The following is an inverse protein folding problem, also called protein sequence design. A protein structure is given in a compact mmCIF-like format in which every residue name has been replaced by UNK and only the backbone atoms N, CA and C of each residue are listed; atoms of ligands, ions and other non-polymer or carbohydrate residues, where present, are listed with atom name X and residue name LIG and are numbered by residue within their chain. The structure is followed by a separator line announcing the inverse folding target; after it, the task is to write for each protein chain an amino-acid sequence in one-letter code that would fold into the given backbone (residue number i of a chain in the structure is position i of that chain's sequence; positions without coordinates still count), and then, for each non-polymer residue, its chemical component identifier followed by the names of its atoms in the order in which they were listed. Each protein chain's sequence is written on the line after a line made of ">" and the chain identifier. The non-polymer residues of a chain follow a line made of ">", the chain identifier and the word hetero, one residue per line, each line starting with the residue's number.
data_IF_265699819559
#
_entry.id   IF_265699819559
#
_cell.length_a   1.000
_cell.length_b   1.000
_cell.length_c   1.000
_cell.angle_alpha   90.00
_cell.angle_beta   90.00
_cell.angle_gamma   90.00
#
_symmetry.space_group_name_H-M   'P 1'
#
loop_
_entity.id
_entity.type
_entity.pdbx_description
1 polymer ?
#
# COMPACT_ATOMS: atom_id res chain seq x y z
N UNK A 1 -10.67 -9.91 -0.72
CA UNK A 1 -10.50 -11.59 0.47
C UNK A 1 -10.69 -10.88 1.57
N UNK A 2 -11.45 -12.24 2.52
CA UNK A 2 -12.13 -11.66 3.44
C UNK A 2 -10.74 -11.54 4.44
N UNK A 3 -11.56 -10.66 5.69
CA UNK A 3 -10.40 -10.33 6.34
C UNK A 3 -11.42 -9.99 7.48
N UNK A 4 -10.62 -9.71 9.04
CA UNK A 4 -11.16 -9.05 10.29
C UNK A 4 -10.94 -8.15 10.64
N UNK A 5 -12.10 -7.58 10.78
CA UNK A 5 -12.51 -5.52 11.36
C UNK A 5 -11.55 -5.89 12.40
N UNK A 6 -10.96 -3.95 12.32
CA UNK A 6 -10.12 -3.60 13.00
C UNK A 6 -8.83 -4.24 12.97
N UNK A 7 -8.53 -5.45 12.37
CA UNK A 7 -7.14 -6.61 12.35
C UNK A 7 -6.24 -5.72 11.29
N UNK A 8 -4.78 -5.64 11.89
CA UNK A 8 -3.64 -5.06 11.03
C UNK A 8 -3.45 -6.41 9.90
N UNK A 9 -3.10 -6.48 8.51
CA UNK A 9 -2.19 -7.20 7.83
C UNK A 9 -1.50 -6.39 6.99
N UNK A 10 -0.06 -7.90 6.61
CA UNK A 10 0.69 -7.45 5.49
C UNK A 10 -0.18 -7.96 4.18
N UNK A 11 -0.66 -7.25 3.24
CA UNK A 11 -0.75 -7.52 2.31
C UNK A 11 0.59 -7.32 1.39
N UNK A 12 0.77 -8.27 0.34
CA UNK A 12 1.63 -8.58 -0.37
C UNK A 12 1.15 -8.95 -2.05
N UNK A 13 1.21 -8.05 -2.74
CA UNK A 13 1.35 -8.66 -4.40
C UNK A 13 2.63 -8.61 -5.29
N UNK A 14 2.72 -10.11 -5.57
CA UNK A 14 3.58 -9.88 -6.49
C UNK A 14 3.29 -10.33 -8.26
N UNK A 15 4.80 -10.38 -8.72
CA UNK A 15 4.44 -9.76 -10.33
C UNK A 15 5.65 -10.58 -10.75
N UNK A 16 5.37 -11.50 -11.55
CA UNK A 16 6.65 -12.52 -12.30
C UNK A 16 5.55 -12.54 -13.69
N UNK A 17 6.18 -11.98 -14.85
CA UNK A 17 5.49 -11.94 -16.25
C UNK A 17 6.64 -13.17 -16.97
N UNK A 18 5.42 -14.38 -17.22
CA UNK A 18 5.56 -15.24 -17.80
C UNK A 18 5.49 -15.10 -19.63
N UNK A 19 4.94 -14.07 -19.80
CA UNK A 19 4.35 -14.27 -21.45
C UNK A 19 3.23 -14.93 -21.77
N UNK A 20 2.16 -14.77 -20.27
CA UNK A 20 1.04 -15.42 -20.03
C UNK A 20 -0.33 -15.12 -21.16
N UNK A 21 0.03 -14.47 -22.01
CA UNK A 21 -0.86 -13.00 -23.10
C UNK A 21 -0.23 -13.53 -24.41
N UNK A 22 1.14 -14.07 -24.57
CA UNK A 22 1.84 -14.19 -25.63
C UNK A 22 1.81 -13.11 -26.06
N UNK A 23 2.04 -11.54 -25.69
CA UNK A 23 2.19 -10.38 -26.33
C UNK A 23 3.80 -10.08 -26.65
N UNK A 24 4.38 -10.66 -25.83
CA UNK A 24 5.66 -10.56 -25.33
C UNK A 24 6.26 -9.11 -24.89
N UNK A 25 5.27 -7.77 -24.20
CA UNK A 25 5.23 -7.39 -23.84
C UNK A 25 4.76 -6.61 -22.46
N UNK A 26 5.80 -6.13 -21.86
CA UNK A 26 6.13 -6.10 -20.46
C UNK A 26 5.06 -5.31 -19.91
N UNK A 27 4.18 -5.44 -19.24
CA UNK A 27 3.44 -4.58 -18.81
C UNK A 27 3.69 -3.54 -17.92
N UNK A 28 2.43 -2.62 -17.12
CA UNK A 28 2.84 -1.28 -16.83
C UNK A 28 1.58 -0.79 -16.71
N UNK A 29 0.88 -0.98 -15.12
CA UNK A 29 -0.49 -0.51 -14.74
C UNK A 29 -0.48 -0.18 -13.09
N UNK A 30 -1.32 0.57 -12.57
CA UNK A 30 -1.74 0.56 -11.66
C UNK A 30 -2.22 -0.14 -10.48
N UNK A 31 -1.59 0.10 -9.43
CA UNK A 31 -2.22 -1.08 -8.18
C UNK A 31 -2.74 -0.46 -7.08
N UNK A 32 -3.91 -1.17 -6.73
CA UNK A 32 -4.61 0.29 -5.35
C UNK A 32 -5.38 -0.87 -5.06
N UNK A 33 -5.19 -0.25 -3.53
CA UNK A 33 -5.80 -1.10 -2.33
C UNK A 33 -7.69 -0.43 -2.13
N UNK A 34 -8.66 -1.16 -2.46
CA UNK A 34 -9.84 -0.37 -3.00
C UNK A 34 -9.73 0.67 -3.64
N UNK A 35 -10.03 2.25 -3.22
CA UNK A 35 -10.35 3.08 -3.97
C UNK A 35 -8.83 4.01 -3.87
N UNK A 36 -7.69 3.27 -3.18
CA UNK A 36 -6.54 3.88 -2.72
C UNK A 36 -5.33 3.49 -3.41
N UNK A 37 -5.06 4.65 -4.41
CA UNK A 37 -3.93 4.14 -4.92
C UNK A 37 -2.55 3.18 -3.99
N UNK A 38 -1.67 2.90 -4.89
CA UNK A 38 -0.70 1.85 -3.74
C UNK A 38 0.49 1.64 -3.92
N UNK A 39 0.35 2.16 -5.80
CA UNK A 39 1.82 2.47 -6.98
C UNK A 39 1.43 2.15 -7.90
N UNK A 40 2.14 2.28 -8.75
CA UNK A 40 2.46 1.79 -10.21
C UNK A 40 3.59 0.53 -10.34
N UNK A 41 3.02 -0.16 -10.96
CA UNK A 41 3.88 -1.72 -11.40
C UNK A 41 4.35 -1.64 -12.89
N UNK A 42 5.63 -1.61 -12.66
CA UNK A 42 6.37 -1.35 -13.41
C UNK A 42 7.30 -3.20 -13.70
N UNK A 43 7.08 -3.44 -14.87
CA UNK A 43 7.74 -4.85 -14.83
C UNK A 43 8.25 -4.70 -16.09
N UNK A 44 10.07 -5.15 -15.84
CA UNK A 44 10.70 -4.77 -17.10
C UNK A 44 12.20 -5.99 -17.65
N UNK A 45 11.84 -6.86 -16.76
CA UNK A 45 11.98 -8.16 -16.95
C UNK A 45 11.99 -9.18 -16.80
N UNK A 46 11.77 -10.92 -17.24
CA UNK A 46 11.13 -12.10 -17.11
C UNK A 46 11.51 -12.87 -15.39
N UNK A 47 12.17 -12.32 -15.34
CA UNK A 47 13.26 -13.35 -13.99
C UNK A 47 13.28 -12.65 -12.60
N UNK A 48 13.17 -11.55 -12.30
CA UNK A 48 12.76 -10.51 -11.34
C UNK A 48 11.69 -10.60 -10.92
N UNK A 49 11.04 -10.90 -9.87
CA UNK A 49 10.03 -11.05 -9.30
C UNK A 49 9.54 -9.21 -8.67
N UNK A 50 8.35 -8.17 -9.11
CA UNK A 50 8.09 -7.30 -8.44
C UNK A 50 7.11 -7.70 -6.98
N UNK A 51 7.90 -6.92 -6.10
CA UNK A 51 6.61 -6.98 -5.29
C UNK A 51 6.42 -5.92 -4.34
N UNK A 52 5.26 -5.81 -4.25
CA UNK A 52 4.65 -4.37 -3.54
C UNK A 52 4.14 -5.35 -2.22
N UNK A 53 4.44 -4.52 -1.29
CA UNK A 53 3.84 -4.45 0.42
C UNK A 53 3.72 -3.26 1.21
N UNK A 54 2.32 -3.56 1.60
CA UNK A 54 1.81 -2.61 2.15
C UNK A 54 1.00 -3.51 3.71
N UNK A 55 1.03 -2.34 4.96
CA UNK A 55 0.50 -2.63 6.42
C UNK A 55 -0.90 -2.25 6.49
N UNK A 56 -1.58 -3.00 6.60
CA UNK A 56 -3.24 -1.71 6.31
C UNK A 56 -4.00 -2.40 7.85
N UNK A 57 -4.50 -1.30 8.37
CA UNK A 57 -5.36 -1.98 9.13
C UNK A 57 -7.41 -1.52 8.30
N UNK A 58 -7.50 -3.38 8.39
CA UNK A 58 -8.97 -3.20 8.10
C UNK A 58 -9.94 -2.68 8.82
N UNK A 59 -10.54 -2.00 7.63
CA UNK A 59 -11.67 -1.07 8.21
C UNK A 59 -12.91 -1.92 8.02
N UNK A 60 -12.98 -2.78 7.28
CA UNK A 60 -14.29 -3.52 6.55
C UNK A 60 -14.22 -4.80 6.31
N UNK A 61 -15.05 -5.92 6.35
CA UNK A 61 -14.65 -7.81 6.34
C UNK A 61 -14.01 -8.44 4.95
N UNK A 62 -14.19 -6.98 3.99
CA UNK A 62 -13.42 -7.01 2.88
C UNK A 62 -12.23 -6.29 2.34
N UNK A 63 -11.37 -6.67 1.94
CA UNK A 63 -10.26 -6.21 1.34
C UNK A 63 -9.92 -6.32 -0.56
N UNK A 64 -10.22 -5.49 -1.05
CA UNK A 64 -10.08 -5.08 -2.76
C UNK A 64 -8.88 -4.65 -2.75
N UNK A 65 -8.47 -5.55 -4.13
CA UNK A 65 -6.92 -4.90 -4.74
C UNK A 65 -7.36 -5.41 -6.08
N UNK A 66 -6.79 -3.53 -6.90
CA UNK A 66 -7.59 -3.44 -8.14
C UNK A 66 -6.34 -3.43 -8.73
N UNK A 67 -6.44 -3.72 -9.87
CA UNK A 67 -5.40 -3.41 -11.12
C UNK A 67 -5.88 -1.86 -12.09
N UNK A 68 -5.56 -1.59 -12.43
CA UNK A 68 -6.17 -0.38 -13.55
C UNK A 68 -5.10 0.72 -14.44
N UNK A 69 -5.59 1.43 -15.09
CA UNK A 69 -4.81 2.08 -15.80
C UNK A 69 -3.61 1.44 -16.53
N UNK A 70 -3.70 0.69 -17.24
CA UNK A 70 -3.06 -0.19 -18.05
C UNK A 70 -2.22 0.60 -18.98
N UNK A 71 -0.71 0.93 -19.18
CA UNK A 71 -0.02 1.79 -20.59
C UNK A 71 0.48 0.60 -20.96
N UNK A 72 1.14 -0.23 -21.09
CA UNK A 72 1.42 -1.31 -21.72
C UNK A 72 1.35 -2.59 -21.28
N UNK A 73 0.75 -3.64 -22.08
CA UNK A 73 0.78 -4.86 -21.94
C UNK A 73 -0.79 -5.19 -20.71
N UNK A 74 -1.22 -6.64 -20.38
CA UNK A 74 -1.82 -6.38 -19.92
C UNK A 74 -1.89 -7.10 -18.34
N UNK A 75 -2.54 -6.12 -17.47
CA UNK A 75 -2.73 -6.04 -16.31
C UNK A 75 -3.06 -7.68 -15.31
N UNK A 76 -1.78 -8.00 -14.74
CA UNK A 76 -2.18 -9.45 -13.96
C UNK A 76 -1.68 -9.29 -12.41
N UNK A 77 -1.75 -10.44 -11.90
CA UNK A 77 -1.11 -10.94 -10.54
C UNK A 77 -0.65 -12.29 -10.57
N UNK A 78 0.45 -12.61 -9.76
CA UNK A 78 0.95 -13.62 -10.11
C UNK A 78 0.90 -14.45 -8.56
N UNK A 79 0.48 -13.56 -7.52
CA UNK A 79 0.69 -14.00 -5.83
C UNK A 79 0.08 -12.56 -5.45
N UNK A 80 -0.92 -13.05 -4.27
CA UNK A 80 -1.35 -12.18 -3.60
C UNK A 80 -2.02 -12.72 -2.20
N UNK A 81 -0.71 -12.92 -1.06
CA UNK A 81 -0.36 -13.19 0.39
C UNK A 81 -1.02 -12.27 1.22
N UNK A 82 -2.02 -12.60 2.18
CA UNK A 82 -2.44 -11.51 3.27
C UNK A 82 -1.80 -12.28 4.71
N UNK A 83 -1.26 -11.48 5.11
CA UNK A 83 -0.73 -12.30 7.08
C UNK A 83 -1.05 -11.61 8.19
N UNK A 84 -1.75 -11.97 8.74
CA UNK A 84 -2.40 -11.26 9.90
C UNK A 84 -1.20 -10.68 10.91
N UNK A 85 -1.59 -9.47 11.31
CA UNK A 85 -0.27 -9.35 12.50
C UNK A 85 -1.40 -9.87 14.01
N UNK A 86 -0.69 -10.12 14.76
CA UNK A 86 -1.17 -10.30 16.18
C UNK A 86 -0.35 -9.17 17.04
N UNK A 87 -1.43 -8.07 18.15
CA UNK A 87 -0.92 -7.13 18.71
C UNK A 87 -0.36 -5.99 17.69
N UNK A 88 0.91 -5.29 18.62
CA UNK A 88 0.92 -3.64 18.27
C UNK A 88 2.01 -3.41 16.71
N UNK A 89 2.42 -4.41 16.18
CA UNK A 89 3.51 -4.61 15.43
C UNK A 89 3.19 -3.53 14.03
N UNK A 90 3.58 -2.06 13.86
CA UNK A 90 3.29 -1.31 13.05
C UNK A 90 2.33 -0.30 13.38
N UNK A 91 1.76 -0.27 14.94
CA UNK A 91 0.77 0.38 15.00
C UNK A 91 1.33 1.69 14.62
N UNK A 92 0.47 2.54 14.10
CA UNK A 92 0.49 4.45 14.10
C UNK A 92 -0.34 5.05 14.21
N UNK A 93 -0.80 6.19 15.18
CA UNK A 93 -1.58 6.82 15.42
C UNK A 93 -2.52 7.12 14.41
N UNK A 94 -2.13 7.36 12.77
CA UNK A 94 -2.75 7.72 11.72
C UNK A 94 -3.18 6.69 11.12
N UNK A 95 -3.31 5.09 11.47
CA UNK A 95 -3.71 4.01 10.48
C UNK A 95 -4.76 3.66 10.40
N UNK A 96 -5.68 4.93 10.43
CA UNK A 96 -7.22 4.63 9.74
C UNK A 96 -6.96 5.73 8.84
N UNK A 97 -6.50 6.58 8.74
CA UNK A 97 -6.15 7.98 8.00
C UNK A 97 -5.17 7.59 6.57
N UNK A 98 -3.98 6.55 7.35
CA UNK A 98 -2.97 6.27 6.15
C UNK A 98 -3.12 4.78 6.34
N UNK A 99 -2.65 4.14 5.28
CA UNK A 99 -1.70 2.73 5.62
C UNK A 99 -0.02 2.97 5.53
N UNK A 100 0.83 1.99 5.66
CA UNK A 100 2.07 2.15 5.21
C UNK A 100 2.58 1.20 4.14
N UNK A 101 3.28 1.88 3.25
CA UNK A 101 3.71 1.26 2.38
C UNK A 101 5.21 0.69 2.33
N UNK A 102 5.90 -0.54 2.14
CA UNK A 102 7.04 -0.69 2.22
C UNK A 102 7.64 0.09 1.23
N UNK A 103 8.88 0.83 1.54
CA UNK A 103 9.74 1.44 0.98
C UNK A 103 11.47 0.63 1.03
N UNK A 104 11.82 0.72 1.89
CA UNK A 104 13.07 -0.71 2.25
C UNK A 104 12.68 -1.43 3.38
N UNK A 105 13.52 -2.55 3.20
CA UNK A 105 13.34 -3.48 4.63
C UNK A 105 14.73 -4.52 4.27
N UNK A 106 15.62 -3.84 4.82
CA UNK A 106 17.23 -4.31 4.91
C UNK A 106 17.62 -5.39 5.75
N UNK A 107 18.49 -6.48 5.81
CA UNK A 107 19.07 -7.03 6.24
C UNK A 107 21.24 -6.73 6.23
N UNK A 108 21.62 -6.23 7.57
CA UNK A 108 22.90 -5.07 6.84
C UNK A 108 23.64 -6.52 7.70
N UNK A 109 24.77 -6.91 6.62
CA UNK A 109 26.24 -7.47 6.96
C UNK A 109 25.59 -9.36 6.79
N UNK A 110 24.41 -9.42 5.84
CA UNK A 110 23.93 -10.37 4.99
C UNK A 110 25.13 -11.41 4.81
N UNK A 111 24.70 -12.53 4.86
CA UNK A 111 26.37 -13.58 4.41
C UNK A 111 25.48 -13.88 2.70
N UNK A 112 24.86 -14.19 2.48
CA UNK A 112 24.45 -14.20 1.01
C UNK A 112 23.43 -12.94 0.48
N UNK A 113 23.17 -13.02 -0.79
CA UNK A 113 22.12 -12.49 -1.55
C UNK A 113 20.68 -13.33 -1.02
N UNK A 114 20.98 -14.05 -0.61
CA UNK A 114 19.46 -14.76 0.21
C UNK A 114 18.78 -13.84 0.80
N UNK A 115 17.32 -13.47 0.73
CA UNK A 115 16.76 -13.13 2.12
C UNK A 115 16.38 -13.66 3.35
N UNK A 116 16.10 -13.13 4.46
CA UNK A 116 15.67 -13.59 5.35
C UNK A 116 13.99 -13.78 5.53
N UNK A 117 13.39 -15.12 5.48
CA UNK A 117 11.73 -15.04 5.68
C UNK A 117 11.51 -15.88 6.52
N UNK A 118 10.47 -16.77 5.95
CA UNK A 118 10.20 -17.51 6.87
C UNK A 118 10.66 -18.89 6.50
N UNK A 119 11.01 -19.90 7.50
CA UNK A 119 9.96 -20.06 8.78
C UNK A 119 10.79 -19.17 9.98
N UNK A 120 12.24 -17.98 9.40
CA UNK A 120 12.82 -17.24 10.20
C UNK A 120 12.05 -16.10 10.96
N UNK A 121 11.14 -15.23 10.08
CA UNK A 121 10.07 -14.50 9.92
C UNK A 121 9.01 -15.33 10.24
N UNK A 122 7.97 -15.36 11.30
CA UNK A 122 6.67 -15.70 11.00
C UNK A 122 5.68 -14.98 10.48
N UNK A 123 5.74 -14.13 9.98
CA UNK A 123 4.73 -12.76 9.36
C UNK A 123 5.24 -13.16 8.16
N UNK A 124 6.35 -14.27 7.54
CA UNK A 124 6.74 -14.01 6.40
C UNK A 124 7.45 -12.54 5.24
N UNK A 125 7.84 -11.90 6.54
CA UNK A 125 8.36 -10.64 5.84
C UNK A 125 9.95 -10.07 5.08
N UNK A 126 9.72 -9.88 4.47
CA UNK A 126 10.99 -10.21 2.88
C UNK A 126 12.34 -9.62 3.76
N UNK A 127 12.95 -9.61 4.51
CA UNK A 127 14.72 -8.89 4.43
C UNK A 127 15.23 -9.51 3.85
N UNK A 128 15.77 -8.21 2.81
CA UNK A 128 16.58 -7.78 1.61
C UNK A 128 17.71 -7.53 2.58
N UNK A 129 18.72 -8.99 1.40
CA UNK A 129 20.32 -8.83 2.01
C UNK A 129 20.77 -7.50 1.09
N UNK A 130 21.65 -6.95 1.92
CA UNK A 130 22.63 -5.28 2.07
C UNK A 130 23.58 -5.70 0.77
N UNK A 131 23.34 -7.21 0.66
CA UNK A 131 24.66 -7.22 -1.18
C UNK A 131 23.86 -7.24 -2.03
N UNK A 132 22.41 -7.45 -2.06
CA UNK A 132 21.62 -7.52 -3.11
C UNK A 132 21.50 -5.59 -3.74
N UNK A 133 22.61 -5.42 -5.04
CA UNK A 133 22.41 -4.24 -5.01
C UNK A 133 21.37 -3.56 -6.14
N UNK A 134 20.11 -3.60 -5.45
CA UNK A 134 18.91 -2.55 -6.65
C UNK A 134 19.96 -1.30 -6.63
N UNK A 135 19.24 -1.17 -8.19
CA UNK A 135 19.61 0.45 -8.06
C UNK A 135 19.26 1.66 -7.23
N UNK A 136 18.42 1.90 -6.20
CA UNK A 136 17.47 2.15 -5.64
C UNK A 136 17.81 1.64 -3.73
N UNK A 137 19.09 0.86 -3.59
CA UNK A 137 19.19 0.79 -2.10
C UNK A 137 20.76 1.27 -1.29
N UNK A 138 21.98 0.69 -1.59
CA UNK A 138 23.07 1.54 -1.25
C UNK A 138 24.44 1.54 -2.57
N UNK A 139 24.07 2.72 -2.82
CA UNK A 139 25.12 3.40 -3.76
C UNK A 139 26.42 3.71 -3.48
N UNK A 140 26.64 4.34 -2.33
CA UNK A 140 27.99 4.37 -1.67
C UNK A 140 28.01 3.93 -0.09
N UNK A 141 29.30 3.23 0.31
CA UNK A 141 29.83 2.64 1.37
C UNK A 141 30.70 3.09 1.97
N UNK A 142 30.96 3.84 2.88
CA UNK A 142 31.67 4.61 3.84
C UNK A 142 33.65 3.56 3.70
N UNK A 143 34.28 3.64 3.89
CA UNK A 143 35.64 3.35 3.60
C UNK A 143 35.76 2.84 5.38
N UNK A 144 36.11 1.49 6.05
CA UNK A 144 35.70 0.86 6.75
C UNK A 144 35.00 0.31 6.81
N UNK A 145 33.85 0.36 6.40
CA UNK A 145 32.68 -0.79 6.27
C UNK A 145 33.29 -1.78 6.51
N UNK A 146 32.99 -2.62 7.58
CA UNK A 146 33.33 -4.26 7.29
C UNK A 146 31.50 -4.94 8.22
N UNK A 147 31.62 -6.29 7.44
CA UNK A 147 30.59 -7.33 7.69
C UNK A 147 30.96 -7.72 9.01
N UNK A 148 30.26 -7.95 9.68
CA UNK A 148 30.13 -8.98 11.42
C UNK A 148 28.95 -9.97 11.69
N UNK A 149 29.21 -11.30 11.77
CA UNK A 149 27.66 -12.09 12.24
C UNK A 149 28.36 -12.81 13.52
N UNK A 150 27.23 -13.21 13.77
CA UNK A 150 27.30 -14.01 15.47
C UNK A 150 26.65 -15.57 15.39
N UNK A 151 26.76 -16.48 16.01
CA UNK A 151 26.40 -17.47 16.62
C UNK A 151 25.34 -17.69 17.56
N UNK A 152 25.69 -16.39 18.68
CA UNK A 152 24.87 -16.56 19.09
C UNK A 152 23.58 -15.92 19.55
N UNK A 153 22.55 -16.34 20.34
CA UNK A 153 21.02 -16.09 20.48
C UNK A 153 21.17 -14.65 20.76
N UNK A 154 20.18 -13.64 19.22
CA UNK A 154 19.95 -12.34 20.14
C UNK A 154 18.20 -12.11 20.39
N UNK A 155 18.28 -11.82 21.85
CA UNK A 155 17.07 -11.38 22.58
C UNK A 155 16.47 -10.24 21.57
N UNK A 156 15.31 -11.22 20.98
CA UNK A 156 14.36 -10.34 20.41
C UNK A 156 12.93 -10.02 21.50
N UNK A 157 12.59 -9.00 21.77
CA UNK A 157 11.80 -8.87 23.08
C UNK A 157 10.92 -9.17 23.05
N UNK A 158 9.67 -9.42 21.82
CA UNK A 158 8.75 -9.75 21.38
C UNK A 158 8.42 -10.72 20.15
N UNK A 159 7.32 -11.52 20.05
CA UNK A 159 7.04 -12.29 18.68
C UNK A 159 6.42 -11.29 17.53
N UNK A 160 7.06 -10.06 17.43
CA UNK A 160 6.76 -8.41 16.60
C UNK A 160 7.87 -8.08 15.94
N UNK A 161 9.14 -8.20 16.59
CA UNK A 161 10.20 -7.92 16.16
C UNK A 161 10.74 -8.43 15.05
N UNK A 162 11.86 -7.81 14.27
CA UNK A 162 13.00 -9.00 13.27
C UNK A 162 13.04 -9.76 13.99
N UNK A 163 13.29 -10.97 13.00
CA UNK A 163 13.88 -12.31 13.03
C UNK A 163 15.28 -12.39 13.75
N UNK A 164 15.45 -13.47 14.66
CA UNK A 164 16.81 -13.43 15.44
C UNK A 164 18.13 -13.20 13.87
N UNK A 165 17.62 -14.18 13.03
CA UNK A 165 18.94 -14.12 11.94
C UNK A 165 19.41 -13.20 11.79
N UNK A 166 18.02 -12.32 11.35
CA UNK A 166 18.69 -10.59 11.15
C UNK A 166 19.57 -10.25 12.02
N UNK A 167 19.19 -10.08 13.15
CA UNK A 167 20.12 -9.57 13.93
C UNK A 167 21.07 -10.07 14.37
N UNK A 168 21.23 -11.42 13.95
CA UNK A 168 22.83 -12.10 13.88
C UNK A 168 23.62 -11.70 12.97
N UNK A 169 23.23 -10.66 12.51
CA UNK A 169 24.12 -10.10 11.01
C UNK A 169 24.13 -8.67 11.17
N UNK A 170 25.19 -8.07 11.23
CA UNK A 170 25.02 -6.04 10.93
C UNK A 170 26.42 -5.94 9.81
N UNK A 171 26.64 -4.39 10.04
CA UNK A 171 28.18 -3.87 9.23
C UNK A 171 28.40 -2.75 10.66
N UNK A 172 29.90 -2.70 10.41
CA UNK A 172 30.35 -2.17 11.30
C UNK A 172 31.15 -1.12 10.84
N UNK A 173 31.16 0.43 11.28
CA UNK A 173 32.43 1.25 10.74
C UNK A 173 33.12 1.86 11.36
N UNK A 174 34.37 0.69 11.11
CA UNK A 174 35.69 0.89 11.84
C UNK A 174 36.38 2.46 11.89
N UNK A 175 36.15 2.88 11.03
CA UNK A 175 36.84 4.62 10.85
C UNK A 175 35.93 5.46 11.47
N UNK A 176 35.09 5.11 12.33
CA UNK A 176 33.89 5.75 12.82
C UNK A 176 32.71 6.69 12.64
N UNK A 177 32.48 6.10 11.29
CA UNK A 177 31.17 6.09 10.60
C UNK A 177 30.47 5.30 9.65
N UNK A 178 29.55 4.97 9.44
CA UNK A 178 28.36 4.71 7.95
C UNK A 178 27.68 5.28 7.50
N UNK A 179 27.91 5.46 6.49
CA UNK A 179 26.97 6.51 5.37
C UNK A 179 26.17 5.57 4.20
N UNK A 180 25.38 6.10 3.89
CA UNK A 180 24.70 5.27 3.27
C UNK A 180 23.73 6.57 2.02
N UNK A 181 23.24 6.18 0.98
CA UNK A 181 22.17 6.65 0.23
C UNK A 181 21.35 5.88 -0.47
N UNK A 182 20.13 5.49 -0.76
CA UNK A 182 19.05 4.94 -0.92
C UNK A 182 18.10 5.84 -1.99
N UNK A 183 17.45 5.28 -3.02
CA UNK A 183 16.32 5.79 -3.76
C UNK A 183 15.14 5.55 -3.06
N UNK A 184 14.52 6.17 -2.78
CA UNK A 184 13.28 6.10 -2.14
C UNK A 184 12.12 5.96 -2.85
N UNK A 185 11.26 4.84 -3.98
CA UNK A 185 10.51 5.29 -5.06
C UNK A 185 9.07 5.72 -4.27
N UNK A 186 8.56 6.92 -5.10
CA UNK A 186 7.56 7.61 -5.30
C UNK A 186 7.53 8.68 -3.65
N UNK A 187 8.65 8.78 -3.15
CA UNK A 187 9.25 10.29 -2.36
C UNK A 187 9.19 11.66 -3.21
N UNK A 188 9.09 12.60 -2.71
CA UNK A 188 9.48 12.63 -1.19
C UNK A 188 8.01 12.27 -0.60
N UNK A 189 8.06 12.83 0.49
CA UNK A 189 6.65 11.75 1.49
C UNK A 189 7.21 11.90 2.97
N UNK A 190 6.07 11.70 3.96
CA UNK A 190 6.03 11.35 5.32
C UNK A 190 6.35 9.72 5.17
N UNK A 191 7.50 10.05 6.03
CA UNK A 191 7.88 8.12 6.90
C UNK A 191 7.64 7.44 7.95
N UNK A 192 7.73 5.89 7.73
CA UNK A 192 7.93 5.38 9.11
C UNK A 192 9.18 5.16 8.98
N UNK A 193 9.91 5.42 9.71
CA UNK A 193 11.17 4.98 9.56
C UNK A 193 11.76 4.10 11.03
N UNK A 194 12.33 2.78 10.89
CA UNK A 194 13.10 2.40 12.19
C UNK A 194 14.34 1.90 11.70
N UNK A 195 15.17 2.12 12.46
CA UNK A 195 16.74 0.94 12.73
C UNK A 195 16.90 0.01 13.24
N UNK A 196 17.49 -0.77 13.71
CA UNK A 196 17.66 -2.28 14.29
C UNK A 196 19.06 -2.34 14.54
N UNK A 197 19.15 -2.55 16.03
CA UNK A 197 21.02 -2.63 16.40
C UNK A 197 20.75 -3.81 17.41
N UNK A 198 21.99 -4.31 17.40
CA UNK A 198 22.17 -5.79 18.79
C UNK A 198 23.69 -5.32 18.51
N UNK A 199 24.25 -5.31 20.01
CA UNK A 199 25.41 -5.51 19.98
C UNK A 199 26.01 -7.37 19.85
N UNK A 200 26.62 -7.57 19.07
CA UNK A 200 26.89 -8.69 18.41
C UNK A 200 28.56 -9.35 18.58
N UNK A 201 29.31 -8.11 18.82
CA UNK A 201 30.61 -8.42 19.39
C UNK A 201 30.66 -8.73 20.98
N UNK A 202 31.54 -9.20 21.20
CA UNK A 202 32.10 -9.50 22.32
C UNK A 202 33.21 -8.15 22.94
N UNK A 203 32.68 -7.03 23.58
CA UNK A 203 32.89 -6.09 23.64
C UNK A 203 33.49 -6.21 25.19
N UNK A 204 35.00 -5.66 25.57
CA UNK A 204 35.66 -6.01 26.74
C UNK A 204 34.62 -4.57 27.68
N UNK A 205 35.18 -5.04 29.31
CA UNK A 205 34.07 -3.70 30.25
C UNK A 205 34.27 -2.63 29.85
N UNK A 206 35.54 -2.01 29.44
CA UNK A 206 35.72 -0.91 29.22
C UNK A 206 35.60 -0.54 27.33
N UNK A 207 35.26 -0.85 26.63
CA UNK A 207 34.84 -0.80 24.99
C UNK A 207 33.47 -0.42 25.36
N UNK A 208 33.04 0.24 24.32
CA UNK A 208 31.95 1.14 24.52
C UNK A 208 31.41 1.44 22.82
N UNK A 209 30.48 1.23 22.28
CA UNK A 209 29.40 1.32 21.30
C UNK A 209 28.59 2.92 21.29
N UNK A 210 29.09 3.72 20.95
CA UNK A 210 28.32 5.00 21.34
C UNK A 210 28.28 5.99 19.88
N UNK A 211 26.84 6.31 19.27
CA UNK A 211 26.83 6.95 18.12
C UNK A 211 25.64 7.35 17.87
N UNK A 212 25.66 8.72 16.95
CA UNK A 212 24.23 9.85 16.38
C UNK A 212 23.75 9.40 15.08
N UNK A 213 22.77 9.02 15.14
CA UNK A 213 22.01 8.94 13.39
C UNK A 213 22.19 10.73 13.20
N UNK A 214 22.78 10.59 11.71
CA UNK A 214 22.99 11.71 11.08
C UNK A 214 22.29 11.68 9.90
N UNK A 215 21.42 12.96 9.89
CA UNK A 215 19.92 13.32 7.87
C UNK A 215 21.02 14.45 7.93
N UNK A 216 21.72 14.40 6.94
CA UNK A 216 22.11 16.35 6.24
C UNK A 216 20.43 17.06 6.21
N UNK A 217 20.81 18.42 6.74
CA UNK A 217 19.49 18.91 6.89
C UNK A 217 18.87 18.63 8.25
N UNK A 218 18.86 17.65 8.76
CA UNK A 218 17.71 17.59 9.78
C UNK A 218 17.94 17.13 10.95
N UNK A 219 19.33 18.45 11.50
CA UNK A 219 19.43 17.79 13.12
C UNK A 219 18.39 17.87 14.20
N UNK A 220 17.69 17.73 14.47
CA UNK A 220 16.79 17.25 15.11
C UNK A 220 16.75 15.95 15.64
N UNK A 221 16.76 15.04 14.30
CA UNK A 221 16.96 14.00 14.57
C UNK A 221 18.45 12.97 14.89
N UNK A 222 19.70 13.62 14.78
CA UNK A 222 20.36 13.67 15.48
C UNK A 222 20.98 14.11 17.30
N UNK A 223 20.25 14.27 17.67
CA UNK A 223 20.14 14.83 19.28
C UNK A 223 20.43 13.36 19.87
N UNK A 224 19.59 12.22 19.68
CA UNK A 224 19.88 10.97 20.62
C UNK A 224 21.52 10.59 19.94
N UNK A 225 22.10 10.07 21.59
CA UNK A 225 23.39 9.45 21.23
C UNK A 225 22.78 7.71 21.22
N UNK A 226 22.66 6.70 21.12
CA UNK A 226 22.10 5.70 20.54
C UNK A 226 23.47 5.15 21.80
N UNK A 227 23.70 4.45 22.64
CA UNK A 227 24.59 3.42 23.49
C UNK A 227 23.81 1.93 23.10
N UNK A 228 24.24 1.05 22.67
CA UNK A 228 23.71 -0.15 22.21
C UNK A 228 23.42 -0.81 23.29
N UNK A 229 24.71 -1.15 24.18
CA UNK A 229 24.36 -2.28 25.41
C UNK A 229 23.36 -1.31 26.48
N UNK A 230 23.12 -0.31 27.02
CA UNK A 230 22.69 0.79 27.54
C UNK A 230 21.51 0.93 27.30
N UNK A 231 21.19 1.08 25.98
CA UNK A 231 19.90 0.85 25.36
C UNK A 231 18.80 -0.03 24.98
N UNK A 232 19.58 -1.17 25.24
CA UNK A 232 18.63 -2.69 24.31
C UNK A 232 19.00 -2.98 25.84
N UNK A 233 19.59 -2.83 27.22
CA UNK A 233 19.76 -3.34 28.60
C UNK A 233 20.79 -4.53 28.23
N UNK A 234 21.66 -4.92 27.19
CA UNK A 234 22.83 -5.81 27.53
C UNK A 234 22.80 -6.06 26.32
N UNK A 235 24.03 -7.13 26.27
CA UNK A 235 24.62 -7.70 25.26
C UNK A 235 23.81 -8.80 24.38
N UNK A 236 23.74 -8.95 23.26
CA UNK A 236 22.76 -9.61 22.57
C UNK A 236 21.37 -9.77 22.36
N UNK A 237 20.99 -8.08 22.80
CA UNK A 237 19.30 -8.08 22.46
C UNK A 237 18.88 -6.57 21.61
N UNK A 238 18.21 -6.87 21.15
CA UNK A 238 17.86 -6.03 20.15
C UNK A 238 17.33 -4.41 21.19
N UNK A 239 17.60 -3.78 19.96
CA UNK A 239 17.41 -2.03 20.49
C UNK A 239 17.01 -1.74 18.93
N UNK A 240 15.72 -0.77 19.13
CA UNK A 240 14.83 -0.13 17.86
C UNK A 240 14.71 1.04 17.48
N UNK A 241 15.22 2.06 17.54
CA UNK A 241 15.02 3.42 17.36
C UNK A 241 13.84 3.08 16.54
N UNK A 242 13.24 3.90 16.51
CA UNK A 242 12.06 4.21 15.27
C UNK A 242 11.80 5.85 15.45
N UNK A 243 11.28 6.32 14.29
CA UNK A 243 10.92 7.60 14.11
C UNK A 243 9.87 7.90 13.85
N UNK A 244 8.28 8.20 13.70
CA UNK A 244 7.00 7.74 12.98
C UNK A 244 7.00 9.42 11.81
N UNK A 245 6.26 9.41 11.03
CA UNK A 245 6.10 10.61 10.28
C UNK A 245 7.19 11.73 10.41
N UNK A 246 8.47 10.96 9.57
CA UNK A 246 9.49 11.44 9.14
C UNK A 246 9.50 12.10 7.57
N UNK A 247 9.63 13.53 7.03
CA UNK A 247 9.84 13.86 6.10
C UNK A 247 10.61 13.43 5.06
N UNK A 248 10.78 12.51 4.23
CA UNK A 248 11.94 12.03 3.60
C UNK A 248 11.72 12.86 2.61
N UNK A 249 13.13 13.11 1.25
CA UNK A 249 13.51 13.12 0.25
C UNK A 249 13.71 11.78 -0.69
N UNK A 250 13.10 11.73 -1.83
CA UNK A 250 14.08 10.39 -3.19
C UNK A 250 14.83 9.78 -2.74
N UNK A 251 15.83 10.81 -3.05
CA UNK A 251 17.38 10.35 -2.59
C UNK A 251 17.75 10.54 -0.81
N UNK A 252 17.44 9.91 -0.60
CA UNK A 252 17.97 9.39 1.60
C UNK A 252 19.70 9.58 1.29
N UNK A 253 20.02 10.17 2.07
CA UNK A 253 21.35 10.04 2.52
C UNK A 253 21.34 9.89 4.40
N UNK A 254 21.80 9.33 4.69
CA UNK A 254 21.84 9.25 6.12
C UNK A 254 23.24 8.54 6.62
N UNK A 255 23.45 8.49 7.62
CA UNK A 255 25.04 8.04 8.38
C UNK A 255 24.36 7.78 10.23
N UNK A 256 25.62 7.27 10.08
CA UNK A 256 25.85 7.14 12.00
C UNK A 256 27.38 7.38 12.03
N UNK A 257 27.49 8.50 12.66
CA UNK A 257 28.35 8.99 13.53
C UNK A 257 28.92 8.80 14.88
N UNK A 258 30.33 7.79 15.07
CA UNK A 258 30.81 7.62 16.59
C UNK A 258 31.02 8.67 17.46
N UNK A 259 30.46 9.05 18.76
CA UNK A 259 30.76 9.52 19.35
C UNK A 259 32.26 9.89 20.39
N UNK A 260 32.42 11.03 20.65
CA UNK A 260 34.69 11.12 21.11
C UNK A 260 34.53 10.24 22.40
N UNK A 261 33.16 9.81 22.99
CA UNK A 261 33.60 8.99 24.00
C UNK A 261 33.13 7.26 24.15
N UNK A 262 33.28 6.83 22.60
CA UNK A 262 32.77 5.86 22.13
C UNK A 262 34.18 5.29 21.85
N UNK A 263 34.74 3.94 21.93
CA UNK A 263 35.85 3.00 21.92
C UNK A 263 35.40 2.26 20.17
N UNK A 264 34.24 1.86 19.93
CA UNK A 264 34.00 1.13 19.13
C UNK A 264 33.17 2.26 17.82
N UNK A 265 33.11 1.14 16.39
CA UNK A 265 32.47 2.54 15.46
C UNK A 265 30.92 2.11 15.42
N UNK A 266 29.96 3.10 14.63
CA UNK A 266 28.96 2.31 14.89
C UNK A 266 28.43 1.29 13.89
N UNK A 267 27.85 0.50 14.86
CA UNK A 267 26.83 -0.81 13.98
C UNK A 267 25.43 -0.16 13.51
N UNK A 268 25.02 -1.57 12.45
CA UNK A 268 23.84 -1.27 12.33
C UNK A 268 23.09 -3.09 11.52
N UNK A 269 22.31 -3.36 12.12
CA UNK A 269 21.92 -4.88 11.98
C UNK A 269 21.10 -4.98 10.82
N UNK A 270 19.86 -3.68 11.01
CA UNK A 270 18.91 -4.25 9.71
C UNK A 270 18.23 -2.43 9.91
N UNK A 271 17.18 -1.99 9.02
CA UNK A 271 16.50 -1.13 9.06
C UNK A 271 14.93 -1.58 8.13
N UNK A 272 14.20 -0.51 7.91
CA UNK A 272 12.97 -0.88 7.74
C UNK A 272 12.47 0.93 7.44
N UNK A 273 12.18 1.45 6.09
CA UNK A 273 11.38 2.46 6.17
C UNK A 273 10.00 2.13 4.85
N UNK A 274 8.80 2.83 5.61
CA UNK A 274 7.78 2.74 5.12
C UNK A 274 7.37 4.12 4.50
N UNK A 275 6.22 4.14 3.60
CA UNK A 275 5.77 5.92 3.32
C UNK A 275 4.23 5.66 3.59
N UNK A 276 3.84 6.98 4.02
CA UNK A 276 3.12 6.81 5.06
C UNK A 276 1.69 6.94 3.79
N UNK A 277 0.72 6.66 3.24
CA UNK A 277 -0.29 6.24 2.10
C UNK A 277 -1.41 6.80 2.20
N UNK A 278 -2.03 7.55 1.99
CA UNK A 278 -3.82 8.41 2.58
C UNK A 278 -4.40 7.37 1.90
N UNK A 279 -5.61 7.00 2.89
CA UNK A 279 -6.43 6.29 2.45
C UNK A 279 -7.57 6.75 1.72
N UNK A 280 -8.17 6.49 -0.06
CA UNK A 280 -9.27 7.32 -0.25
C UNK A 280 -10.72 6.91 0.69
N UNK A 281 -11.44 7.60 0.55
CA UNK A 281 -12.71 7.12 1.09
C UNK A 281 -13.66 6.75 -0.14
N UNK A 282 -13.35 6.80 -1.09
CA UNK A 282 -13.49 5.67 -2.11
C UNK A 282 -15.08 7.24 -2.80
N UNK A 283 -15.82 6.79 -4.16
CA UNK A 283 -17.04 7.17 -4.10
C UNK A 283 -18.28 7.40 -2.77
N UNK A 284 -18.87 8.46 -3.28
CA UNK A 284 -20.13 8.20 -2.11
C UNK A 284 -21.12 7.26 -2.34
N UNK A 285 -21.34 7.15 -3.93
CA UNK A 285 -22.14 6.09 -4.07
C UNK A 285 -22.34 4.78 -4.53
N UNK A 286 -20.87 4.65 -4.01
CA UNK A 286 -20.25 2.62 -3.91
C UNK A 286 -21.46 2.11 -3.78
N UNK A 287 -21.83 2.48 -2.28
CA UNK A 287 -22.90 1.15 -1.44
C UNK A 287 -24.15 0.54 -2.45
N UNK A 288 -24.75 2.21 -3.18
CA UNK A 288 -25.43 2.19 -3.98
C UNK A 288 -25.28 0.91 -5.19
N UNK A 289 -24.29 1.22 -5.86
CA UNK A 289 -23.60 0.67 -7.11
C UNK A 289 -23.61 -0.50 -6.91
N UNK A 290 -23.13 -1.25 -5.52
CA UNK A 290 -22.90 -2.68 -5.12
C UNK A 290 -23.78 -3.27 -5.10
N UNK A 291 -25.03 -2.60 -4.46
CA UNK A 291 -26.44 -3.05 -4.29
C UNK A 291 -26.63 -3.32 -6.04
N UNK A 292 -26.85 -2.40 -6.43
CA UNK A 292 -27.34 -2.81 -8.19
C UNK A 292 -26.10 -3.58 -9.01
N UNK A 293 -25.20 -4.28 -8.86
CA UNK A 293 -24.81 -5.10 -9.54
C UNK A 293 -24.60 -6.16 -9.00
N UNK A 294 -24.47 -6.46 -7.84
CA UNK A 294 -25.04 -7.67 -7.13
C UNK A 294 -26.02 -8.15 -7.62
N UNK A 295 -27.20 -7.79 -7.84
CA UNK A 295 -28.99 -8.38 -8.32
C UNK A 295 -28.70 -8.81 -9.72
N UNK A 296 -27.11 -8.37 -10.95
CA UNK A 296 -26.84 -9.27 -12.26
C UNK A 296 -25.40 -9.95 -11.80
N UNK A 297 -25.41 -10.71 -10.85
CA UNK A 297 -23.95 -11.41 -11.12
C UNK A 297 -23.22 -12.31 -11.80
N UNK A 298 -24.00 -12.66 -13.03
CA UNK A 298 -23.88 -13.26 -14.23
C UNK A 298 -23.27 -12.54 -15.19
N UNK A 299 -23.56 -10.69 -15.03
CA UNK A 299 -23.82 -10.12 -16.09
C UNK A 299 -22.27 -9.68 -16.23
N UNK A 300 -21.65 -9.41 -17.28
CA UNK A 300 -20.13 -8.65 -17.73
C UNK A 300 -20.42 -7.56 -17.33
N UNK A 301 -20.81 -6.55 -17.51
CA UNK A 301 -20.92 -5.41 -17.36
C UNK A 301 -20.90 -4.85 -15.66
N UNK A 302 -20.96 -5.83 -14.49
CA UNK A 302 -21.95 -6.03 -13.67
C UNK A 302 -20.46 -6.81 -12.53
N UNK A 303 -18.97 -6.83 -13.68
CA UNK A 303 -18.11 -7.91 -12.93
C UNK A 303 -16.88 -6.54 -13.18
N UNK A 304 -17.22 -5.58 -13.01
CA UNK A 304 -15.81 -4.95 -13.01
C UNK A 304 -15.42 -4.02 -11.57
N UNK A 305 -16.34 -4.78 -10.49
CA UNK A 305 -15.91 -4.36 -9.13
C UNK A 305 -15.57 -3.58 -8.34
N UNK A 306 -15.00 -3.63 -7.21
CA UNK A 306 -14.57 -2.69 -6.23
C UNK A 306 -15.87 -0.74 -6.20
N UNK A 307 -15.00 0.15 -6.52
CA UNK A 307 -15.50 1.09 -6.35
C UNK A 307 -15.75 1.77 -7.81
N UNK A 308 -17.24 2.10 -7.93
CA UNK A 308 -17.56 2.91 -9.40
C UNK A 308 -16.40 3.75 -10.06
N UNK A 309 -15.73 4.23 -9.38
CA UNK A 309 -15.04 5.74 -9.77
C UNK A 309 -14.15 5.63 -9.68
N UNK A 310 -13.07 4.93 -8.62
CA UNK A 310 -12.08 4.65 -7.97
C UNK A 310 -11.55 3.41 -8.06
N UNK A 311 -9.93 3.14 -8.51
CA UNK A 311 -8.95 3.58 -9.22
C UNK A 311 -9.34 4.41 -10.57
N UNK A 312 -10.21 3.51 -11.19
CA UNK A 312 -10.91 4.53 -12.64
C UNK A 312 -11.88 3.77 -12.19
N UNK A 313 -12.78 4.57 -13.05
CA UNK A 313 -14.24 4.47 -13.00
C UNK A 313 -14.76 3.35 -14.31
N UNK A 314 -16.24 2.73 -13.30
CA UNK A 314 -16.03 1.59 -14.82
C UNK A 314 -16.87 2.06 -15.78
N UNK A 315 -16.51 0.93 -16.77
CA UNK A 315 -16.86 1.32 -18.55
C UNK A 315 -18.11 1.89 -19.22
N UNK A 316 -19.41 1.89 -18.21
CA UNK A 316 -20.37 2.23 -18.47
C UNK A 316 -20.76 3.70 -16.97
N UNK A 317 -20.22 4.09 -16.38
CA UNK A 317 -20.14 4.97 -15.49
C UNK A 317 -19.25 6.36 -15.72
N UNK A 318 -19.62 7.42 -15.74
CA UNK A 318 -18.97 8.71 -15.48
C UNK A 318 -19.12 9.10 -14.00
N UNK A 319 -17.87 9.70 -13.27
CA UNK A 319 -17.98 10.69 -12.22
C UNK A 319 -17.03 11.72 -12.09
N UNK A 320 -17.60 12.84 -10.99
CA UNK A 320 -17.07 13.62 -10.82
C UNK A 320 -15.02 13.81 -10.58
N UNK A 321 -14.81 14.47 -11.12
CA UNK A 321 -12.92 14.88 -10.30
C UNK A 321 -13.11 15.22 -8.89
N UNK A 322 -13.46 14.89 -8.21
CA UNK A 322 -13.40 15.65 -7.09
C UNK A 322 -13.05 14.57 -5.80
N UNK A 323 -12.51 14.57 -4.84
CA UNK A 323 -11.60 13.96 -3.80
C UNK A 323 -12.69 12.67 -3.80
N UNK A 324 -13.78 12.66 -3.55
CA UNK A 324 -15.08 11.77 -3.30
C UNK A 324 -15.90 11.82 -4.00
N UNK A 325 -15.93 11.31 -5.11
CA UNK A 325 -16.36 11.15 -6.46
C UNK A 325 -17.77 11.15 -6.43
N UNK A 326 -19.19 11.47 -7.55
CA UNK A 326 -20.44 11.20 -7.14
C UNK A 326 -19.98 10.95 -8.85
N UNK A 327 -21.31 9.73 -8.98
CA UNK A 327 -21.57 9.12 -10.33
C UNK A 327 -22.30 10.16 -10.83
N UNK A 328 -22.05 11.19 -11.99
CA UNK A 328 -23.24 12.39 -12.88
C UNK A 328 -23.79 11.28 -13.75
N UNK A 329 -22.96 9.97 -14.68
CA UNK A 329 -23.56 9.48 -15.59
C UNK A 329 -23.97 8.14 -15.65
N UNK A 330 -24.85 7.38 -15.72
CA UNK A 330 -24.79 5.85 -15.90
C UNK A 330 -25.24 5.29 -17.44
N UNK A 331 -24.85 4.71 -18.12
CA UNK A 331 -25.27 3.93 -19.44
C UNK A 331 -24.96 2.86 -19.32
N UNK A 332 -26.15 2.20 -19.33
CA UNK A 332 -26.54 0.61 -19.40
C UNK A 332 -27.26 0.60 -20.64
N UNK A 333 -27.33 1.33 -22.33
CA UNK A 333 -28.18 1.15 -22.90
C UNK A 333 -27.78 -0.20 -23.56
N UNK A 334 -29.24 -1.25 -23.99
CA UNK A 334 -28.81 -2.24 -24.50
C UNK A 334 -27.95 -3.65 -24.28
N UNK A 335 -28.17 -3.44 -22.69
CA UNK A 335 -27.80 -4.47 -22.13
C UNK A 335 -28.60 -5.74 -21.61
N UNK A 336 -29.49 -5.99 -22.34
CA UNK A 336 -30.28 -6.71 -22.21
C UNK A 336 -30.63 -7.37 -20.47
N UNK A 337 -30.59 -5.92 -19.85
CA UNK A 337 -31.58 -6.09 -18.61
C UNK A 337 -32.61 -6.05 -17.94
N UNK A 338 -33.20 -6.86 -17.38
CA UNK A 338 -34.18 -7.75 -17.23
C UNK A 338 -34.66 -7.10 -15.59
N UNK A 339 -36.20 -7.42 -14.89
CA UNK A 339 -36.67 -6.97 -13.34
C UNK A 339 -36.44 -5.47 -13.62
N UNK A 340 -36.98 -4.87 -12.73
CA UNK A 340 -37.98 -3.37 -12.47
C UNK A 340 -36.29 -2.50 -12.41
N UNK A 341 -36.33 -0.92 -12.99
CA UNK A 341 -35.65 -0.18 -12.15
C UNK A 341 -35.44 -0.34 -10.94
N UNK A 342 -34.07 -0.20 -10.51
CA UNK A 342 -33.75 -0.40 -9.31
C UNK A 342 -34.02 1.12 -8.25
N UNK A 343 -35.04 0.82 -7.35
CA UNK A 343 -35.17 2.44 -6.98
C UNK A 343 -34.12 2.99 -6.35
N UNK A 344 -32.78 2.26 -5.94
CA UNK A 344 -31.97 3.23 -5.55
C UNK A 344 -31.07 3.80 -5.88
N UNK A 345 -30.92 3.63 -7.65
CA UNK A 345 -30.79 4.88 -8.20
C UNK A 345 -31.08 5.90 -8.20
N UNK A 346 -32.09 5.95 -7.74
CA UNK A 346 -33.55 7.43 -7.31
C UNK A 346 -32.26 8.10 -6.10
N UNK A 347 -31.48 7.86 -5.54
CA UNK A 347 -30.81 8.31 -4.12
C UNK A 347 -29.53 8.86 -4.98
N UNK A 348 -28.88 8.79 -6.06
CA UNK A 348 -27.88 9.01 -6.40
C UNK A 348 -28.46 10.97 -6.98
N UNK A 349 -27.78 11.50 -5.96
CA UNK A 349 -28.03 12.84 -5.87
C UNK A 349 -27.59 13.75 -6.75
N UNK A 350 -25.76 13.66 -7.19
CA UNK A 350 -24.83 13.97 -8.37
C UNK A 350 -25.94 13.56 -10.23
N UNK A 351 -26.75 12.70 -10.19
CA UNK A 351 -26.86 12.21 -11.54
C UNK A 351 -27.30 12.91 -12.39
N UNK A 352 -26.46 13.40 -13.82
CA UNK A 352 -27.14 14.42 -14.55
C UNK A 352 -27.88 13.76 -16.05
N UNK A 353 -26.93 12.40 -16.02
CA UNK A 353 -27.85 11.24 -16.84
C UNK A 353 -28.27 9.92 -16.60
N UNK A 354 -28.47 9.39 -17.33
CA UNK A 354 -29.58 8.22 -17.21
C UNK A 354 -29.83 7.50 -18.38
N UNK A 355 -29.08 6.53 -18.86
CA UNK A 355 -29.35 5.82 -20.10
C UNK A 355 -30.09 4.55 -19.92
N UNK A 356 -30.57 4.45 -20.15
CA UNK A 356 -31.27 2.41 -19.78
C UNK A 356 -32.06 1.89 -21.01
N UNK A 357 -31.71 2.60 -21.67
CA UNK A 357 -32.58 2.59 -22.58
C UNK A 357 -32.58 0.88 -23.85
N UNK A 358 -33.21 0.38 -24.55
CA UNK A 358 -33.42 -1.05 -25.19
C UNK A 358 -32.99 -2.18 -24.83
N UNK A 359 -33.45 -2.52 -22.96
CA UNK A 359 -33.59 -3.30 -22.66
C UNK A 359 -34.86 -3.73 -22.22
N UNK A 360 -35.06 -4.51 -21.29
CA UNK A 360 -35.86 -5.78 -20.70
C UNK A 360 -36.79 -5.30 -19.58
N UNK A 361 -36.08 -3.57 -19.10
CA UNK A 361 -36.96 -3.58 -17.79
C UNK A 361 -38.23 -4.02 -17.73
N UNK A 362 -39.23 -3.93 -17.10
CA UNK A 362 -40.24 -4.04 -16.32
C UNK A 362 -41.02 -3.44 -15.31
N UNK A 363 -42.37 -3.15 -14.78
CA UNK A 363 -42.93 -2.56 -13.65
C UNK A 363 -42.78 -1.16 -14.31
N UNK A 364 -43.05 -0.25 -12.89
CA UNK A 364 -43.07 1.32 -13.05
C UNK A 364 -41.47 1.61 -12.52
N UNK A 365 -42.06 3.27 -13.63
CA UNK A 365 -40.53 4.26 -13.30
C UNK A 365 -40.51 4.16 -12.20
N UNK A 366 -39.61 4.27 -11.21
CA UNK A 366 -39.24 5.15 -9.86
C UNK A 366 -39.00 6.62 -10.00
N UNK A 367 -39.20 7.08 -8.82
CA UNK A 367 -39.33 8.72 -9.03
C UNK A 367 -37.59 9.29 -8.72
N UNK A 368 -37.54 9.80 -9.86
CA UNK A 368 -36.00 10.38 -9.66
C UNK A 368 -35.84 11.74 -8.96
N UNK A 369 -37.51 12.50 -8.50
CA UNK A 369 -37.25 13.56 -7.76
C UNK A 369 -35.79 14.01 -6.61
N UNK A 370 -35.33 12.61 -6.05
CA UNK A 370 -34.47 12.70 -5.08
C UNK A 370 -32.54 13.28 -6.39
N UNK A 371 -32.62 12.76 -7.74
CA UNK A 371 -31.67 12.96 -8.58
C UNK A 371 -32.07 14.87 -9.25
N UNK A 372 -31.89 15.75 -8.25
CA UNK A 372 -32.23 16.98 -8.58
C UNK A 372 -31.20 17.51 -9.39
N UNK A 373 -29.91 17.23 -10.01
CA UNK A 373 -29.40 17.62 -11.35
C UNK A 373 -29.32 16.69 -12.21
N UNK A 374 -30.96 15.95 -12.60
CA UNK A 374 -30.99 14.94 -13.68
C UNK A 374 -31.57 15.69 -14.87
N UNK A 375 -31.05 15.71 -15.88
CA UNK A 375 -31.34 16.70 -16.82
C UNK A 375 -31.77 15.36 -18.44
N UNK A 376 -31.27 14.32 -18.37
CA UNK A 376 -32.21 13.15 -18.76
C UNK A 376 -31.73 11.61 -19.10
N UNK A 377 -33.09 10.91 -19.38
CA UNK A 377 -33.78 10.21 -18.83
C UNK A 377 -34.16 9.28 -20.38
N UNK A 378 -33.25 8.62 -20.08
CA UNK A 378 -33.53 7.65 -22.12
C UNK A 378 -33.84 6.13 -21.08
N UNK A 379 -35.31 5.66 -21.28
CA UNK A 379 -36.09 4.54 -20.96
C UNK A 379 -36.71 3.51 -21.96
N UNK A 380 -36.59 4.58 -23.79
CA UNK A 380 -37.65 3.91 -24.48
C UNK A 380 -37.08 2.27 -24.63
N UNK A 381 -38.02 1.79 -25.32
CA UNK A 381 -37.60 0.34 -25.90
C UNK A 381 -37.42 -1.24 -24.73
N UNK A 382 -38.13 -0.61 -23.63
CA UNK A 382 -38.00 -1.50 -22.25
C UNK A 382 -39.90 -1.94 -22.61
N UNK A 383 -39.97 -2.65 -21.61
CA UNK A 383 -41.16 -3.57 -21.21
C UNK A 383 -41.74 -2.30 -20.12
N UNK A 384 -41.66 -1.38 -19.74
CA UNK A 384 -42.24 -0.73 -18.63
C UNK A 384 -43.66 -0.41 -18.46
N UNK A 385 -44.12 -0.23 -17.37
CA UNK A 385 -45.78 -0.14 -17.35
C UNK A 385 -46.14 1.09 -15.92
N UNK A 386 -47.80 1.34 -16.15
CA UNK A 386 -47.59 2.42 -15.21
C UNK A 386 -47.65 3.50 -15.52
N UNK A 387 -48.02 4.60 -14.79
CA UNK A 387 -47.91 6.47 -15.13
C UNK A 387 -46.39 6.62 -14.97
N UNK A 388 -46.14 7.82 -15.46
CA UNK A 388 -45.10 8.20 -15.20
C UNK A 388 -45.29 8.71 -13.97
N UNK A 389 -44.32 8.99 -13.09
CA UNK A 389 -44.63 10.15 -11.70
C UNK A 389 -44.50 11.22 -12.04
N UNK A 390 -45.95 11.91 -11.73
CA UNK A 390 -46.26 13.46 -11.75
C UNK A 390 -45.14 14.21 -11.38
N UNK A 391 -44.31 14.06 -10.20
CA UNK A 391 -43.90 14.81 -9.49
C UNK A 391 -41.95 14.39 -10.38
N UNK A 392 -42.19 14.28 -11.30
CA UNK A 392 -40.85 13.99 -12.49
C UNK A 392 -40.74 14.84 -13.18
N UNK A 393 -42.26 15.63 -13.36
CA UNK A 393 -42.51 16.91 -14.00
C UNK A 393 -41.81 18.34 -13.40
N UNK A 394 -41.75 18.07 -12.06
CA UNK A 394 -40.98 18.91 -11.19
C UNK A 394 -39.76 19.13 -10.85
N UNK A 395 -38.51 18.32 -11.90
CA UNK A 395 -37.36 18.05 -11.82
C UNK A 395 -36.62 19.48 -12.12
N UNK A 396 -35.97 20.37 -11.44
CA UNK A 396 -35.64 21.80 -12.00
C UNK A 396 -34.82 21.57 -12.99
N UNK A 397 -34.25 20.68 -13.54
CA UNK A 397 -33.03 20.61 -14.32
C UNK A 397 -33.74 19.84 -15.39
N UNK A 398 -34.63 18.80 -15.58
CA UNK A 398 -34.90 17.85 -16.66
C UNK A 398 -35.54 18.91 -17.68
N UNK A 399 -34.37 17.71 -18.77
CA UNK A 399 -34.75 18.30 -20.31
C UNK A 399 -35.47 17.43 -21.40
N UNK A 400 -34.93 15.99 -21.21
CA UNK A 400 -35.19 14.87 -21.69
C UNK A 400 -35.82 14.07 -20.98
N UNK A 401 -37.08 13.05 -20.83
CA UNK A 401 -37.32 12.06 -20.37
C UNK A 401 -37.79 11.37 -21.50
#
# INVERSE_FOLDING_TARGET
>A
MNVRNRTRYLVRATFLYGNFDNSNVYPKFDLSLGATPWTTVVVDDATTPVVQEAIILAAAPTLSVCLSNASTGQPFISTLELRQFNGSLYYTTDEKQFFLRLSARINFGAESNASVRYPDDPFDRIWESDLVRRANYLVDVAPGTQRISTTKPIFVSTNEQPPQRVMQTAVVGKDGSLTYRIDLEDFPGNAWAVSYFAEIEDLAPNQTRKFKLVIPGKPDFSKPTVDVEENAQGKYRLYEPGYTNVPLPFVFSFGFKKTNDSSEGPILNAMEIYKYVQIAMGSQDANIMASLVSRYPQADWAQEGGDPCLPASWSWVQCSSEAAPRIFSITLSGKNITGSIPVELTKLSGLVELKLDGNSFSGQIPDFTGCRDLQYIHLENNQLTGALPPSMGELPNLKEL
#
